data_IF_770734107715
#
_entry.id   IF_770734107715
#
_cell.length_a   1.000
_cell.length_b   1.000
_cell.length_c   1.000
_cell.angle_alpha   90.00
_cell.angle_beta   90.00
_cell.angle_gamma   90.00
#
_symmetry.space_group_name_H-M   'P 1'
#
loop_
_entity.id
_entity.type
_entity.pdbx_description
1 polymer ?
#
# COMPACT_ATOMS: atom_id res chain seq x y z
N UNK A 1 4.07 7.25 35.50
CA UNK A 1 4.80 6.72 34.21
C UNK A 1 3.71 7.18 33.64
N UNK A 2 3.53 8.04 32.49
CA UNK A 2 2.01 8.12 31.25
C UNK A 2 2.83 7.86 30.22
N UNK A 3 1.64 6.88 29.56
CA UNK A 3 1.69 6.23 27.84
C UNK A 3 1.06 7.03 27.23
N UNK A 4 1.61 7.61 26.10
CA UNK A 4 0.60 8.13 25.00
C UNK A 4 0.90 7.29 23.97
N UNK A 5 -0.19 6.76 23.04
CA UNK A 5 -0.46 5.48 22.42
C UNK A 5 -1.40 6.00 20.97
N UNK A 6 -1.42 7.59 20.91
CA UNK A 6 -2.10 7.61 20.28
C UNK A 6 -1.85 7.58 18.50
N UNK A 7 -2.95 6.81 18.08
CA UNK A 7 -2.68 6.23 16.29
C UNK A 7 -3.26 7.72 15.37
N UNK A 8 -2.33 7.58 14.33
CA UNK A 8 -2.63 8.60 13.73
C UNK A 8 -2.48 9.83 13.95
N UNK A 9 -1.14 9.99 14.63
CA UNK A 9 -0.53 11.34 14.91
C UNK A 9 -0.05 12.34 14.08
N UNK A 10 -0.16 11.94 12.44
CA UNK A 10 0.02 12.65 11.31
C UNK A 10 -1.26 13.30 11.15
N UNK A 11 -2.37 12.97 11.55
CA UNK A 11 -3.82 13.78 11.32
C UNK A 11 -3.80 15.05 12.64
N UNK A 12 -2.88 14.95 13.38
CA UNK A 12 -2.94 16.06 14.69
C UNK A 12 -1.90 17.58 13.66
N UNK A 13 -1.76 17.25 12.53
CA UNK A 13 -1.01 18.09 11.59
C UNK A 13 -1.49 18.24 10.00
N UNK A 14 -2.39 17.65 10.02
CA UNK A 14 -2.93 17.99 8.83
C UNK A 14 -2.38 18.49 7.41
N UNK A 15 -2.46 19.89 7.21
CA UNK A 15 -1.70 20.33 6.11
C UNK A 15 0.09 20.18 6.12
N UNK A 16 0.71 19.58 6.41
CA UNK A 16 1.84 19.51 6.47
C UNK A 16 1.70 17.52 6.05
N UNK A 17 0.92 16.54 6.84
CA UNK A 17 1.12 15.47 6.45
C UNK A 17 0.59 14.94 5.44
N UNK A 18 -0.44 15.89 4.65
CA UNK A 18 -0.93 15.60 3.32
C UNK A 18 0.29 15.55 2.02
N UNK A 19 0.73 16.71 2.53
CA UNK A 19 1.44 17.53 1.35
C UNK A 19 2.77 16.24 0.94
N UNK A 20 3.14 15.73 2.69
CA UNK A 20 4.27 14.66 2.92
C UNK A 20 3.85 13.71 1.88
N UNK A 21 2.43 13.47 2.15
CA UNK A 21 1.88 11.60 1.84
C UNK A 21 1.98 11.89 0.26
N UNK A 22 1.23 13.04 -0.41
CA UNK A 22 1.01 13.15 -1.78
C UNK A 22 2.52 13.28 -2.19
N UNK A 23 3.49 14.00 -2.46
CA UNK A 23 4.80 13.71 -2.55
C UNK A 23 5.16 12.02 -2.88
N UNK A 24 4.79 11.63 -2.04
CA UNK A 24 5.78 10.69 -1.68
C UNK A 24 4.76 9.66 -2.76
N UNK A 25 3.37 9.61 -2.82
CA UNK A 25 2.60 8.45 -3.31
C UNK A 25 1.96 9.10 -5.14
N UNK A 26 2.77 10.34 -5.23
CA UNK A 26 2.10 11.15 -6.97
C UNK A 26 2.40 10.26 -7.73
N UNK A 27 3.85 9.69 -8.02
CA UNK A 27 4.34 8.97 -8.92
C UNK A 27 4.01 8.22 -8.86
N UNK A 28 3.62 7.13 -8.16
CA UNK A 28 3.13 5.87 -7.92
C UNK A 28 1.57 5.38 -8.69
N UNK A 29 0.61 7.12 -8.71
CA UNK A 29 -1.04 7.50 -8.90
C UNK A 29 -0.83 7.58 -10.41
N UNK A 30 0.49 8.47 -11.12
CA UNK A 30 0.71 8.50 -12.29
C UNK A 30 0.80 7.32 -13.29
N UNK A 31 1.83 6.54 -12.75
CA UNK A 31 1.91 5.38 -13.38
C UNK A 31 0.97 4.40 -13.27
N UNK A 32 -0.11 4.07 -11.79
CA UNK A 32 -1.25 3.31 -12.22
C UNK A 32 -2.09 4.01 -13.16
N UNK A 33 -2.22 5.40 -13.72
CA UNK A 33 -3.50 6.21 -13.89
C UNK A 33 -2.93 6.26 -15.59
N UNK A 34 -1.78 6.04 -15.95
CA UNK A 34 -1.09 5.70 -17.18
C UNK A 34 -1.10 4.72 -17.84
N UNK A 35 -0.85 3.61 -16.73
CA UNK A 35 -0.49 2.12 -17.77
C UNK A 35 -1.33 1.14 -17.16
N UNK A 36 -2.19 1.19 -15.95
CA UNK A 36 -3.30 0.27 -15.35
C UNK A 36 -2.38 -0.40 -14.66
N UNK A 37 -2.74 -1.39 -13.44
CA UNK A 37 -2.05 -1.55 -12.85
C UNK A 37 -1.52 -3.04 -13.12
N UNK A 38 -1.30 -3.75 -13.65
CA UNK A 38 -0.75 -5.08 -14.04
C UNK A 38 1.07 -4.49 -14.80
N UNK A 39 0.52 -3.70 -15.47
CA UNK A 39 1.85 -3.31 -16.39
C UNK A 39 2.61 -1.99 -15.34
N UNK A 40 2.01 -1.18 -14.84
CA UNK A 40 2.75 -0.76 -13.28
C UNK A 40 3.71 -1.44 -12.55
N UNK A 41 2.67 -3.34 -12.19
CA UNK A 41 3.54 -3.61 -11.03
C UNK A 41 4.82 -4.33 -11.47
N UNK A 42 4.24 -4.76 -12.98
CA UNK A 42 5.21 -5.71 -13.62
C UNK A 42 6.60 -4.58 -13.56
N UNK A 43 6.95 -3.28 -14.06
CA UNK A 43 7.57 -2.62 -14.39
C UNK A 43 7.71 -1.66 -12.62
N UNK A 44 7.32 -2.02 -12.00
CA UNK A 44 7.70 -0.84 -10.82
C UNK A 44 7.90 -2.31 -9.35
N UNK A 45 8.52 -2.74 -8.90
CA UNK A 45 8.75 -3.87 -7.56
C UNK A 45 8.03 -3.76 -6.80
N UNK A 46 8.58 -2.29 -6.10
CA UNK A 46 8.08 -1.96 -4.88
C UNK A 46 6.91 -1.30 -4.86
N UNK A 47 6.20 -1.27 -6.45
CA UNK A 47 4.38 -0.81 -6.43
C UNK A 47 4.13 -2.55 -6.01
N UNK A 48 4.59 -3.60 -6.88
CA UNK A 48 4.11 -4.94 -7.05
C UNK A 48 4.10 -5.34 -5.57
N UNK A 49 5.00 -4.76 -4.81
CA UNK A 49 4.79 -5.99 -3.55
C UNK A 49 3.79 -5.02 -2.28
N UNK A 50 3.41 -3.68 -3.03
CA UNK A 50 2.36 -3.18 -2.37
C UNK A 50 0.79 -3.64 -2.37
N UNK A 51 0.73 -4.95 -3.73
CA UNK A 51 -0.82 -5.10 -3.36
C UNK A 51 -0.80 -6.50 -3.18
N UNK A 52 -1.65 -6.24 -1.85
CA UNK A 52 -2.46 -7.00 -1.15
C UNK A 52 -3.38 -8.15 -1.02
N UNK A 53 -4.01 -7.72 -2.24
CA UNK A 53 -5.31 -8.45 -3.09
C UNK A 53 -5.27 -8.36 -4.59
N UNK A 54 -5.71 -9.69 -4.79
CA UNK A 54 -6.09 -9.76 -6.42
C UNK A 54 -7.15 -10.56 -6.95
N UNK A 55 -8.36 -10.37 -7.25
CA UNK A 55 -9.58 -10.86 -7.79
C UNK A 55 -10.08 -11.75 -6.80
N UNK A 56 -10.24 -11.23 -5.27
CA UNK A 56 -10.50 -11.82 -4.24
C UNK A 56 -9.35 -12.67 -3.35
N UNK A 57 -8.21 -12.84 -3.90
CA UNK A 57 -7.79 -13.51 -3.33
C UNK A 57 -6.67 -12.91 -2.42
N UNK A 58 -5.90 -13.19 -1.54
CA UNK A 58 -4.84 -12.81 -0.62
C UNK A 58 -3.31 -12.46 -1.36
N UNK A 59 -2.44 -11.83 -1.54
CA UNK A 59 -1.15 -11.78 -2.62
C UNK A 59 0.03 -12.01 -1.40
N UNK A 60 -0.91 -11.01 -0.60
CA UNK A 60 0.59 -10.38 0.48
C UNK A 60 0.37 -11.26 1.76
N UNK A 61 1.80 -12.13 1.73
CA UNK A 61 1.87 -13.32 2.68
C UNK A 61 1.95 -12.67 4.52
N UNK A 62 2.19 -11.87 4.80
CA UNK A 62 1.54 -10.90 5.91
C UNK A 62 0.29 -10.61 6.56
N UNK A 63 -0.54 -10.37 5.20
CA UNK A 63 -1.95 -10.34 5.98
C UNK A 63 -3.04 -11.36 5.71
N UNK A 64 -2.00 -12.49 5.42
CA UNK A 64 -2.69 -13.56 5.24
C UNK A 64 -2.39 -14.53 6.53
N UNK A 65 -1.23 -14.22 7.00
CA UNK A 65 -0.21 -14.66 8.30
C UNK A 65 -1.60 -14.33 9.48
N UNK A 66 -1.42 -12.54 9.38
CA UNK A 66 -2.47 -12.33 10.85
C UNK A 66 -3.82 -12.67 10.41
N UNK A 67 -4.76 -13.46 9.34
CA UNK A 67 -6.31 -13.47 9.23
C UNK A 67 -5.89 -15.03 8.76
N UNK A 68 -5.31 -16.05 9.04
CA UNK A 68 -5.45 -17.54 8.81
C UNK A 68 -5.67 -17.84 7.20
N UNK A 69 -5.65 -16.79 5.97
CA UNK A 69 -6.28 -17.45 5.48
C UNK A 69 -4.94 -17.76 4.12
N UNK A 70 -4.83 -18.09 3.02
CA UNK A 70 -4.42 -18.80 2.16
C UNK A 70 -3.61 -17.33 0.89
N UNK A 71 -2.46 -17.78 1.03
CA UNK A 71 -1.53 -17.40 -0.05
C UNK A 71 -1.88 -17.15 -1.48
N UNK A 72 -2.58 -16.72 -2.79
CA UNK A 72 -2.16 -16.86 -3.75
C UNK A 72 -1.25 -16.20 -4.49
N UNK A 73 0.09 -16.49 -5.21
CA UNK A 73 0.94 -15.70 -6.05
C UNK A 73 -0.05 -14.96 -6.85
N UNK A 74 0.78 -13.59 -6.59
CA UNK A 74 0.67 -12.62 -8.26
C UNK A 74 0.91 -13.50 -9.76
N UNK A 75 -0.24 -13.26 -10.62
CA UNK A 75 -0.05 -13.34 -12.09
C UNK A 75 1.17 -12.80 -12.45
N UNK A 76 0.98 -11.44 -12.41
CA UNK A 76 1.92 -10.34 -12.62
C UNK A 76 3.24 -10.52 -12.16
#
# INVERSE_FOLDING_TARGET
MVHYCVANMPGAVPHISIKALANATLSYILRLAGQGLEQAAQRDPALRKGINLWQGKVTHKGVAEAHNLEVSPLPF
#
